data_IF_455085485367
#
_entry.id   IF_455085485367
#
_cell.length_a   1.000
_cell.length_b   1.000
_cell.length_c   1.000
_cell.angle_alpha   90.00
_cell.angle_beta   90.00
_cell.angle_gamma   90.00
#
_symmetry.space_group_name_H-M   'P 1'
#
loop_
_entity.id
_entity.type
_entity.pdbx_description
1 polymer ?
#
# COMPACT_ATOMS: atom_id res chain seq x y z
N UNK A 1 8.09 4.99 15.71
CA UNK A 1 7.65 4.29 14.23
C UNK A 1 6.40 4.44 13.71
N UNK A 2 6.68 4.99 12.49
CA UNK A 2 5.50 5.39 11.47
C UNK A 2 4.30 3.89 11.47
N UNK A 3 2.98 3.81 11.40
CA UNK A 3 1.97 3.01 11.57
C UNK A 3 1.33 3.89 10.05
N UNK A 4 0.89 3.17 9.31
CA UNK A 4 0.06 3.12 8.08
C UNK A 4 -1.70 2.57 8.34
N UNK A 5 -2.22 3.09 8.22
CA UNK A 5 -3.29 2.41 8.61
C UNK A 5 -4.18 1.89 7.25
N UNK A 6 -4.44 0.70 6.71
CA UNK A 6 -5.30 0.39 5.68
C UNK A 6 -6.71 0.11 5.90
N UNK A 7 -7.40 1.02 5.38
CA UNK A 7 -9.07 0.65 5.45
C UNK A 7 -9.66 -0.67 4.46
N UNK A 8 -9.94 -1.58 4.78
CA UNK A 8 -9.96 -3.00 4.08
C UNK A 8 -11.70 -3.35 4.14
N UNK A 9 -12.21 -4.40 3.38
CA UNK A 9 -13.42 -4.97 3.12
C UNK A 9 -13.51 -5.81 4.53
N UNK A 10 -14.70 -6.08 5.48
CA UNK A 10 -14.70 -6.86 6.34
C UNK A 10 -14.35 -7.80 6.31
N UNK A 11 -14.98 -8.68 4.71
CA UNK A 11 -14.01 -9.96 5.14
C UNK A 11 -12.76 -10.42 5.26
N UNK A 12 -11.53 -9.42 4.26
CA UNK A 12 -10.80 -9.37 4.28
C UNK A 12 -9.97 -9.05 5.39
N UNK A 13 -10.53 -7.98 6.35
CA UNK A 13 -10.47 -7.86 8.02
C UNK A 13 -9.93 -8.97 9.06
N UNK A 14 -11.11 -9.56 8.17
CA UNK A 14 -11.38 -10.71 9.94
C UNK A 14 -10.19 -12.04 8.84
N UNK A 15 -10.12 -12.18 7.76
CA UNK A 15 -8.98 -12.81 7.16
C UNK A 15 -7.74 -12.90 7.75
N UNK A 16 -7.71 -11.41 7.40
CA UNK A 16 -5.96 -11.04 8.23
C UNK A 16 -6.16 -11.39 9.79
N UNK A 17 -7.28 -10.96 10.56
CA UNK A 17 -7.20 -10.93 11.93
C UNK A 17 -7.30 -12.84 12.24
N UNK A 18 -7.82 -13.74 11.39
CA UNK A 18 -7.51 -14.99 11.61
C UNK A 18 -6.35 -15.20 11.98
N UNK A 19 -5.74 -15.36 10.35
CA UNK A 19 -4.04 -15.41 10.58
C UNK A 19 -2.96 -14.96 11.53
N UNK A 20 -3.80 -13.77 11.96
CA UNK A 20 -2.64 -13.48 13.58
C UNK A 20 -3.31 -13.87 14.43
N UNK A 21 -4.47 -14.34 14.86
CA UNK A 21 -4.70 -15.19 15.77
C UNK A 21 -4.77 -16.37 16.04
N UNK A 22 -4.58 -17.21 14.80
CA UNK A 22 -3.39 -18.36 15.17
C UNK A 22 -2.02 -18.37 15.11
N UNK A 23 -1.44 -16.81 15.51
CA UNK A 23 -0.15 -16.94 15.59
C UNK A 23 0.52 -17.87 14.35
N UNK A 24 0.22 -17.65 13.10
CA UNK A 24 0.68 -17.71 11.85
C UNK A 24 1.42 -16.56 11.32
N UNK A 25 2.49 -16.83 10.75
CA UNK A 25 3.35 -15.87 10.58
C UNK A 25 2.01 -15.12 8.91
N UNK A 26 2.08 -13.80 9.30
CA UNK A 26 1.60 -13.20 8.33
C UNK A 26 2.93 -12.90 7.43
N UNK A 27 2.91 -13.39 6.35
CA UNK A 27 3.96 -13.91 5.08
C UNK A 27 3.68 -12.27 4.02
N UNK A 28 4.86 -11.44 4.72
CA UNK A 28 4.89 -10.06 4.14
C UNK A 28 5.77 -9.72 3.11
N UNK A 29 5.97 -8.79 2.11
CA UNK A 29 6.96 -8.35 1.60
C UNK A 29 6.17 -7.03 1.08
N UNK A 30 7.36 -6.03 1.14
CA UNK A 30 7.08 -4.47 1.47
C UNK A 30 8.17 -4.45 0.42
N UNK A 31 7.69 -3.22 -1.08
CA UNK A 31 8.42 -2.98 -1.83
C UNK A 31 8.35 -1.39 -2.25
N UNK A 32 9.11 -0.85 -2.78
CA UNK A 32 8.81 0.33 -3.25
C UNK A 32 8.02 0.59 -5.37
N UNK A 33 7.25 0.52 -5.83
CA UNK A 33 6.67 0.55 -7.19
C UNK A 33 6.82 2.37 -7.48
N UNK A 34 7.80 2.16 -8.37
CA UNK A 34 7.93 3.92 -8.92
C UNK A 34 7.51 3.79 -10.24
N UNK A 35 6.19 5.17 -11.14
CA UNK A 35 6.62 5.04 -12.21
C UNK A 35 6.84 6.40 -12.58
N UNK A 36 7.50 6.20 -14.09
CA UNK A 36 8.26 7.39 -14.83
C UNK A 36 7.67 7.57 -15.82
N UNK A 37 7.77 9.15 -16.17
CA UNK A 37 7.51 9.48 -17.81
C UNK A 37 7.01 10.81 -17.84
N UNK A 38 6.64 11.31 -19.08
CA UNK A 38 6.42 12.43 -19.25
C UNK A 38 6.35 12.44 -20.91
N UNK A 39 5.18 14.05 -20.84
CA UNK A 39 4.91 13.72 -22.56
C UNK A 39 5.65 14.73 -23.27
N UNK A 40 7.14 15.03 -22.39
CA UNK A 40 7.51 16.11 -23.10
C UNK A 40 9.49 15.92 -22.10
N UNK A 41 10.60 16.26 -22.66
CA UNK A 41 11.48 15.76 -21.88
C UNK A 41 11.73 16.77 -20.61
N UNK A 42 11.65 18.07 -20.55
CA UNK A 42 11.46 18.86 -19.34
C UNK A 42 9.90 18.63 -18.20
N UNK A 43 9.08 17.48 -19.09
CA UNK A 43 7.82 17.08 -18.14
C UNK A 43 8.43 15.92 -17.28
N UNK A 44 8.98 15.04 -16.90
CA UNK A 44 9.74 14.11 -16.67
C UNK A 44 9.52 14.06 -15.21
N UNK A 45 8.35 13.57 -14.71
CA UNK A 45 8.39 13.51 -13.09
C UNK A 45 7.92 11.85 -13.03
N UNK A 46 8.08 11.52 -11.86
CA UNK A 46 8.16 10.10 -10.82
C UNK A 46 7.15 10.54 -10.69
N UNK A 47 6.37 9.23 -9.77
CA UNK A 47 5.27 8.96 -8.55
C UNK A 47 5.84 7.39 -8.36
N UNK A 48 6.04 6.99 -6.81
CA UNK A 48 6.14 6.54 -6.24
C UNK A 48 5.04 6.32 -5.08
N UNK A 49 4.69 4.30 -4.78
CA UNK A 49 4.02 4.21 -3.93
C UNK A 49 4.74 2.92 -3.28
N UNK A 50 4.05 2.81 -1.81
CA UNK A 50 5.05 1.80 -0.89
C UNK A 50 3.66 0.35 -1.19
N UNK A 51 4.12 -0.39 -1.74
CA UNK A 51 3.19 -1.55 -1.50
C UNK A 51 3.41 -2.98 -0.49
N UNK A 52 2.44 -3.29 -0.04
CA UNK A 52 2.92 -4.64 0.85
C UNK A 52 2.11 -5.87 0.95
N UNK A 53 2.81 -6.42 0.33
CA UNK A 53 2.05 -7.87 -0.26
C UNK A 53 1.50 -8.62 1.43
N UNK A 54 0.35 -9.21 1.23
CA UNK A 54 0.19 -10.33 2.84
C UNK A 54 -0.44 -11.79 1.90
N UNK A 55 0.13 -11.85 0.65
CA UNK A 55 -0.62 -13.02 0.35
C UNK A 55 -0.96 -14.26 0.74
N UNK A 56 -0.23 -14.26 1.74
CA UNK A 56 -1.18 -15.54 2.84
C UNK A 56 -2.64 -14.95 3.64
N UNK A 57 -2.87 -13.61 3.51
CA UNK A 57 -4.01 -13.27 3.82
C UNK A 57 -5.25 -12.82 2.11
N UNK A 58 -4.42 -12.92 1.39
CA UNK A 58 -4.87 -12.94 -0.07
C UNK A 58 -5.48 -11.48 0.18
N UNK A 59 -4.43 -10.21 0.69
CA UNK A 59 -4.43 -9.08 0.72
C UNK A 59 -3.24 -8.61 -0.17
N UNK A 60 -3.47 -7.18 -0.11
CA UNK A 60 -2.37 -6.26 -0.90
C UNK A 60 -2.35 -5.14 -0.84
N UNK A 61 -1.53 -3.81 0.07
CA UNK A 61 -1.97 -2.26 0.10
C UNK A 61 -1.05 -1.37 -0.57
N UNK A 62 -1.44 -0.77 -1.16
CA UNK A 62 -0.28 0.37 -1.78
C UNK A 62 -0.82 1.41 -0.90
N UNK A 63 -0.24 2.36 -0.49
CA UNK A 63 0.37 3.56 -0.06
C UNK A 63 0.56 4.64 -0.88
N UNK A 64 0.30 6.11 -0.95
CA UNK A 64 0.59 7.20 -1.65
C UNK A 64 1.14 8.19 -0.22
N UNK A 65 2.14 7.69 -0.15
CA UNK A 65 2.62 8.55 1.04
C UNK A 65 2.88 9.98 0.71
N UNK A 66 2.76 11.22 1.97
CA UNK A 66 2.84 12.72 1.98
C UNK A 66 4.47 12.82 1.54
N UNK A 67 4.93 13.54 0.96
CA UNK A 67 6.34 14.05 0.23
C UNK A 67 7.46 14.29 1.10
N UNK A 68 6.90 14.23 2.54
CA UNK A 68 7.58 14.89 3.54
C UNK A 68 7.76 13.68 4.65
N UNK A 69 7.08 12.64 4.00
CA UNK A 69 7.23 11.48 5.07
C UNK A 69 8.08 9.88 4.23
N UNK A 70 8.91 9.86 4.97
CA UNK A 70 9.97 8.65 4.28
C UNK A 70 10.12 7.39 5.43
N UNK A 71 10.40 6.25 5.09
CA UNK A 71 10.43 5.08 5.67
C UNK A 71 11.36 4.48 5.57
N UNK A 72 12.01 5.00 6.80
CA UNK A 72 13.24 4.60 6.91
C UNK A 72 13.49 3.22 8.09
N UNK A 73 13.90 1.85 7.26
CA UNK A 73 13.21 0.45 8.48
C UNK A 73 12.58 0.09 8.56
N UNK A 74 11.64 0.20 9.28
CA UNK A 74 10.55 -0.73 10.04
C UNK A 74 9.24 0.34 10.01
N UNK A 75 8.37 0.10 9.80
CA UNK A 75 7.13 1.34 10.10
C UNK A 75 5.70 -0.17 10.45
N UNK A 76 5.12 0.19 10.90
CA UNK A 76 3.44 -0.84 11.47
C UNK A 76 2.29 -0.64 10.13
N UNK A 77 1.73 -1.55 10.20
CA UNK A 77 0.78 -1.68 9.27
C UNK A 77 -0.32 -2.21 9.99
N UNK A 78 -1.53 -0.86 10.11
CA UNK A 78 -2.77 -1.38 11.43
C UNK A 78 -3.86 -1.86 9.99
N UNK A 79 -5.12 -2.59 10.15
CA UNK A 79 -6.13 -3.03 9.49
C UNK A 79 -7.55 -2.31 10.32
N UNK A 80 -8.61 -1.43 9.42
CA UNK A 80 -9.87 -1.39 9.75
C UNK A 80 -10.61 -1.49 9.11
N UNK A 81 -11.97 -1.66 9.58
CA UNK A 81 -13.35 -1.87 8.60
C UNK A 81 -14.07 -1.17 9.16
N UNK A 82 -15.46 -1.35 8.65
CA UNK A 82 -16.51 -0.99 8.70
C UNK A 82 -17.09 -1.26 10.12
N UNK A 83 -16.88 -2.94 10.38
CA UNK A 83 -17.68 -3.32 11.56
C UNK A 83 -17.10 -3.22 12.72
N UNK A 84 -16.12 -2.33 12.79
CA UNK A 84 -15.67 -1.48 14.14
C UNK A 84 -14.99 -2.96 15.40
N UNK A 85 -13.72 -3.48 14.55
CA UNK A 85 -13.42 -4.40 15.11
C UNK A 85 -12.96 -3.99 16.80
N UNK A 86 -12.75 -4.72 17.63
CA UNK A 86 -12.52 -4.63 18.60
C UNK A 86 -11.01 -5.19 18.95
N UNK A 87 -10.64 -5.21 18.10
CA UNK A 87 -8.86 -5.77 18.11
C UNK A 87 -7.82 -5.09 16.97
N UNK A 88 -6.63 -4.74 18.07
CA UNK A 88 -5.85 -3.83 16.73
C UNK A 88 -4.85 -4.81 16.34
N UNK A 89 -5.50 -5.23 14.68
CA UNK A 89 -4.14 -6.02 14.29
C UNK A 89 -3.40 -4.87 13.60
N UNK A 90 -1.83 -5.38 14.52
CA UNK A 90 -0.56 -4.32 14.07
C UNK A 90 0.43 -5.36 13.14
N UNK A 91 0.94 -5.36 12.56
CA UNK A 91 2.20 -6.09 12.16
C UNK A 91 3.77 -4.85 11.70
N UNK A 92 4.55 -5.16 12.27
CA UNK A 92 5.74 -4.86 11.60
C UNK A 92 6.43 -5.21 10.37
N UNK A 93 6.14 -4.16 9.58
CA UNK A 93 6.99 -4.25 8.46
C UNK A 93 8.14 -3.85 8.72
N UNK A 94 9.13 -4.36 7.47
CA UNK A 94 10.90 -3.77 6.56
C UNK A 94 10.41 -3.62 5.46
N UNK A 95 10.52 -2.60 4.91
CA UNK A 95 10.79 -2.22 3.67
C UNK A 95 12.02 -2.59 3.06
N UNK A 96 11.69 -3.33 1.87
CA UNK A 96 12.55 -4.03 1.42
C UNK A 96 13.55 -2.56 0.18
N UNK A 97 14.70 -3.05 -0.32
CA UNK A 97 15.43 -2.20 -0.88
C UNK A 97 15.26 -2.56 -2.72
N UNK A 98 14.06 -3.70 -2.86
CA UNK A 98 13.35 -3.29 -3.81
C UNK A 98 12.42 -2.14 -4.79
N UNK A 99 12.83 -1.75 -5.91
CA UNK A 99 11.86 -0.92 -6.69
C UNK A 99 11.82 -1.86 -7.83
N UNK A 100 10.67 -1.65 -8.00
CA UNK A 100 9.60 -2.31 -9.26
C UNK A 100 9.51 -1.11 -9.92
N UNK A 101 9.55 -0.77 -11.24
CA UNK A 101 9.50 0.22 -12.16
C UNK A 101 8.50 -0.28 -12.80
N UNK A 102 7.86 1.06 -13.56
CA UNK A 102 7.08 1.17 -15.37
C UNK A 102 7.21 2.52 -15.51
N UNK A 103 7.05 2.12 -16.72
CA UNK A 103 6.95 3.79 -18.15
C UNK A 103 5.45 4.05 -18.11
N UNK A 104 5.03 5.33 -17.71
CA UNK A 104 3.76 5.50 -18.41
C UNK A 104 3.75 7.23 -18.27
N UNK A 105 3.41 7.86 -19.74
CA UNK A 105 3.29 9.29 -19.86
C UNK A 105 2.07 9.47 -19.66
N UNK A 106 1.95 10.06 -18.50
CA UNK A 106 0.74 11.19 -18.28
C UNK A 106 1.34 11.57 -16.76
N UNK A 107 0.23 12.74 -16.42
CA UNK A 107 0.52 13.43 -15.25
C UNK A 107 0.70 13.04 -14.13
N UNK A 108 0.92 13.65 -12.79
CA UNK A 108 1.04 12.85 -11.82
C UNK A 108 -0.62 12.14 -11.02
N UNK A 109 -1.52 12.56 -11.60
CA UNK A 109 -2.96 11.84 -11.31
C UNK A 109 -3.07 10.47 -12.19
N UNK A 110 -2.47 10.71 -13.55
CA UNK A 110 -2.53 9.91 -14.36
C UNK A 110 -1.78 8.51 -14.36
N UNK A 111 -0.74 8.78 -13.56
CA UNK A 111 0.63 7.96 -13.32
C UNK A 111 -0.19 7.09 -11.94
N UNK A 112 -0.98 7.50 -11.00
CA UNK A 112 -1.36 7.17 -10.19
C UNK A 112 -2.52 5.80 -10.11
N UNK A 113 -3.36 6.58 -11.19
CA UNK A 113 -4.47 5.86 -11.51
C UNK A 113 -3.89 4.66 -12.36
N UNK A 114 -2.82 4.96 -13.13
CA UNK A 114 -2.41 3.56 -13.70
C UNK A 114 -0.97 2.52 -12.68
N UNK A 115 -0.85 3.16 -12.10
CA UNK A 115 -0.65 2.53 -10.70
C UNK A 115 -1.56 1.25 -10.13
N UNK A 116 -2.99 1.99 -9.26
CA UNK A 116 -3.81 0.96 -9.63
C UNK A 116 -4.59 0.49 -10.20
N UNK A 117 -4.66 1.09 -11.33
CA UNK A 117 -4.88 -0.09 -12.40
C UNK A 117 -4.55 -1.39 -12.82
N UNK A 118 -3.11 -1.24 -12.60
CA UNK A 118 -1.52 -1.83 -13.18
C UNK A 118 -2.00 -3.03 -12.20
N UNK A 119 -1.74 -2.82 -10.59
CA UNK A 119 -1.19 -3.18 -9.31
C UNK A 119 -2.84 -4.43 -8.90
N UNK A 120 -4.15 -3.68 -9.21
CA UNK A 120 -5.64 -4.14 -8.87
C UNK A 120 -5.60 -5.66 -9.90
N UNK A 121 -4.84 -5.62 -11.57
CA UNK A 121 -5.24 -6.81 -12.49
C UNK A 121 -3.80 -7.84 -11.79
N UNK A 122 -2.77 -7.20 -11.46
CA UNK A 122 -2.12 -8.24 -11.34
C UNK A 122 -2.15 -8.98 -10.01
N UNK A 123 -2.73 -8.29 -9.27
CA UNK A 123 -3.19 -9.01 -8.06
C UNK A 123 -4.33 -10.02 -7.77
N UNK A 124 -5.51 -9.14 -8.69
CA UNK A 124 -6.69 -10.19 -9.18
C UNK A 124 -6.28 -11.17 -10.24
N UNK A 125 -4.99 -11.31 -10.95
CA UNK A 125 -4.86 -12.74 -11.42
C UNK A 125 -4.24 -13.57 -10.46
N UNK A 126 -3.85 -13.31 -9.21
CA UNK A 126 -3.18 -14.32 -7.94
C UNK A 126 -4.25 -14.79 -7.24
N UNK A 127 -5.65 -14.27 -7.26
CA UNK A 127 -7.23 -14.27 -6.15
C UNK A 127 -6.56 -13.69 -4.98
N UNK A 128 -5.44 -12.42 -5.29
CA UNK A 128 -5.45 -11.24 -4.12
C UNK A 128 -5.83 -9.73 -4.53
N UNK A 129 -6.56 -9.89 -3.45
CA UNK A 129 -7.47 -8.63 -3.23
C UNK A 129 -6.49 -7.04 -3.12
N UNK A 130 -6.72 -6.18 -3.56
CA UNK A 130 -5.86 -4.98 -3.60
C UNK A 130 -6.29 -3.36 -3.53
N UNK A 131 -5.83 -2.72 -2.39
CA UNK A 131 -6.34 -1.66 -1.64
C UNK A 131 -5.25 -0.51 -2.30
N UNK A 132 -5.87 0.44 -2.11
CA UNK A 132 -4.91 1.93 -2.39
C UNK A 132 -5.10 2.60 -1.89
N UNK A 133 -4.45 3.31 -0.82
CA UNK A 133 -4.75 4.21 0.57
C UNK A 133 -4.10 5.42 -0.44
N UNK A 134 -4.64 5.97 -0.30
CA UNK A 134 -4.23 7.90 -0.26
C UNK A 134 -4.02 8.81 1.11
N UNK A 135 -2.09 8.85 2.17
CA UNK A 135 -1.85 9.35 2.92
C UNK A 135 -1.66 10.89 2.73
N UNK A 136 -1.90 11.15 1.77
CA UNK A 136 -1.48 12.40 1.39
C UNK A 136 -2.03 13.66 2.08
N UNK A 137 -3.49 13.15 2.43
CA UNK A 137 -4.50 14.19 3.19
C UNK A 137 -4.48 13.89 4.48
N UNK A 138 -3.76 13.08 5.08
CA UNK A 138 -4.15 12.48 6.32
C UNK A 138 -3.07 13.96 7.49
N UNK A 139 -2.27 14.59 6.65
CA UNK A 139 -1.46 15.47 7.26
C UNK A 139 -1.92 16.80 7.39
N UNK A 140 -3.44 17.33 7.15
CA UNK A 140 -4.02 18.21 7.59
C UNK A 140 -5.31 17.81 8.79
N UNK A 141 -4.82 17.63 9.70
CA UNK A 141 -5.70 18.25 11.04
C UNK A 141 -4.92 18.43 12.34
N UNK A 142 -4.29 19.84 11.99
CA UNK A 142 -4.57 20.41 12.94
C UNK A 142 -4.73 22.00 12.47
N UNK A 143 -5.61 22.27 13.18
CA UNK A 143 -5.82 23.91 12.59
C UNK A 143 -6.89 24.05 13.85
#
# INVERSE_FOLDING_TARGET
MLTLMSWVESEDYWNVNNINKANQDLNYFAYTFVVTGGTEPESASSVSIIVVELLNANVAVGYIMPKHIEIEGEFRIGFICQDKPADDINFVCKLSKEVKKANYNGDDLEKLEYIGFSLEKFYEDKGVKYYMQDLRGAATQDK
#
